data_IF_726739364185
#
_entry.id   IF_726739364185
#
_cell.length_a   1.000
_cell.length_b   1.000
_cell.length_c   1.000
_cell.angle_alpha   90.00
_cell.angle_beta   90.00
_cell.angle_gamma   90.00
#
_symmetry.space_group_name_H-M   'P 1'
#
loop_
_entity.id
_entity.type
_entity.pdbx_description
1 polymer ?
#
# COMPACT_ATOMS: atom_id res chain seq x y z
N UNK A 1 -28.96 -19.73 -8.03
CA UNK A 1 -30.47 -20.34 -8.78
C UNK A 1 -31.57 -19.05 -8.06
N UNK A 2 -32.13 -19.03 -6.69
CA UNK A 2 -33.11 -17.80 -6.74
C UNK A 2 -32.97 -16.93 -7.01
N UNK A 3 -31.35 -16.45 -6.49
CA UNK A 3 -31.24 -14.69 -6.92
C UNK A 3 -31.21 -14.48 -8.21
N UNK A 4 -31.14 -15.65 -9.29
CA UNK A 4 -30.71 -15.23 -10.86
C UNK A 4 -32.27 -15.22 -11.23
N UNK A 5 -32.93 -16.25 -10.58
CA UNK A 5 -34.19 -15.94 -11.19
C UNK A 5 -34.77 -14.79 -11.34
N UNK A 6 -35.07 -14.17 -9.48
CA UNK A 6 -35.61 -13.08 -9.41
C UNK A 6 -34.61 -12.20 -10.33
N UNK A 7 -33.57 -12.04 -10.52
CA UNK A 7 -33.00 -10.83 -12.12
C UNK A 7 -33.52 -10.54 -12.61
N UNK A 8 -33.92 -12.35 -13.65
CA UNK A 8 -34.28 -12.27 -14.68
C UNK A 8 -35.86 -12.42 -15.08
N UNK A 9 -36.42 -12.37 -14.01
CA UNK A 9 -38.13 -11.77 -13.85
C UNK A 9 -38.16 -10.46 -13.64
N UNK A 10 -37.37 -9.90 -13.06
CA UNK A 10 -37.43 -8.25 -12.67
C UNK A 10 -36.71 -7.53 -14.47
N UNK A 11 -36.02 -8.57 -15.02
CA UNK A 11 -35.59 -7.71 -16.02
C UNK A 11 -36.40 -7.95 -17.52
N UNK A 12 -37.12 -8.76 -17.26
CA UNK A 12 -38.53 -9.18 -18.11
C UNK A 12 -39.35 -8.07 -18.15
N UNK A 13 -39.60 -7.22 -17.05
CA UNK A 13 -40.84 -6.23 -16.60
C UNK A 13 -40.23 -4.84 -16.87
N UNK A 14 -38.54 -4.91 -16.52
CA UNK A 14 -38.72 -3.42 -16.84
C UNK A 14 -37.87 -2.78 -17.92
N UNK A 15 -37.81 -3.97 -18.55
CA UNK A 15 -37.20 -3.31 -20.29
C UNK A 15 -36.14 -2.61 -20.23
N UNK A 16 -35.09 -2.50 -18.80
CA UNK A 16 -33.88 -1.96 -18.76
C UNK A 16 -32.36 -3.23 -19.27
N UNK A 17 -31.29 -2.46 -19.52
CA UNK A 17 -30.36 -3.74 -19.53
C UNK A 17 -29.89 -4.35 -18.06
N UNK A 18 -29.68 -5.03 -18.58
CA UNK A 18 -29.09 -6.16 -17.26
C UNK A 18 -28.06 -5.70 -15.97
N UNK A 19 -26.86 -4.80 -17.13
CA UNK A 19 -26.11 -4.68 -16.08
C UNK A 19 -26.09 -3.13 -15.52
N UNK A 20 -26.97 -2.22 -16.25
CA UNK A 20 -27.43 -1.28 -15.59
C UNK A 20 -28.33 -1.52 -13.95
N UNK A 21 -29.33 -2.31 -14.10
CA UNK A 21 -30.00 -2.88 -12.92
C UNK A 21 -29.08 -3.41 -12.10
N UNK A 22 -27.94 -4.21 -12.12
CA UNK A 22 -27.15 -4.76 -11.48
C UNK A 22 -26.11 -3.87 -11.10
N UNK A 23 -26.12 -2.62 -11.50
CA UNK A 23 -24.71 -1.65 -10.97
C UNK A 23 -25.53 -1.34 -9.96
N UNK A 24 -26.84 -0.37 -10.41
CA UNK A 24 -27.80 0.43 -9.57
C UNK A 24 -27.94 -0.72 -7.99
N UNK A 25 -28.27 -2.21 -8.37
CA UNK A 25 -28.59 -3.21 -7.05
C UNK A 25 -26.89 -3.00 -6.26
N UNK A 26 -25.91 -3.34 -6.95
CA UNK A 26 -25.06 -3.41 -6.62
C UNK A 26 -24.24 -1.90 -5.92
N UNK A 27 -24.82 -1.04 -6.32
CA UNK A 27 -24.31 0.18 -5.43
C UNK A 27 -25.03 0.20 -4.08
N UNK A 28 -26.67 0.11 -3.99
CA UNK A 28 -27.39 0.24 -2.86
C UNK A 28 -26.77 -1.14 -2.06
N UNK A 29 -25.72 -1.95 -2.67
CA UNK A 29 -25.33 -3.17 -1.48
C UNK A 29 -24.37 -3.02 -0.69
N UNK A 30 -23.77 -2.31 -1.40
CA UNK A 30 -22.06 -2.09 -0.90
C UNK A 30 -21.96 -1.13 0.17
N UNK A 31 -23.47 0.17 0.18
CA UNK A 31 -23.20 0.59 1.60
C UNK A 31 -23.73 0.36 2.59
N UNK A 32 -24.80 -1.26 2.91
CA UNK A 32 -25.64 -1.49 3.72
C UNK A 32 -24.30 -2.31 4.76
N UNK A 33 -24.08 -1.51 5.89
CA UNK A 33 -23.74 -1.85 7.00
C UNK A 33 -24.75 -3.10 7.98
N UNK A 34 -25.81 -3.60 7.30
CA UNK A 34 -27.12 -4.08 7.75
C UNK A 34 -26.61 -5.52 8.09
N UNK A 35 -27.13 -6.48 8.89
CA UNK A 35 -26.97 -7.67 9.71
C UNK A 35 -27.41 -8.43 8.78
N UNK A 36 -27.39 -8.56 7.58
CA UNK A 36 -27.54 -9.61 6.61
C UNK A 36 -26.16 -10.00 5.93
N UNK A 37 -25.81 -11.02 5.50
CA UNK A 37 -24.87 -12.53 5.42
C UNK A 37 -24.04 -11.15 3.86
N UNK A 38 -23.99 -10.02 4.62
CA UNK A 38 -23.66 -8.92 2.96
C UNK A 38 -22.37 -10.00 2.09
N UNK A 39 -21.36 -10.29 2.79
CA UNK A 39 -20.48 -11.18 1.87
C UNK A 39 -21.07 -12.08 0.97
N UNK A 40 -22.17 -12.92 1.33
CA UNK A 40 -22.76 -14.04 0.44
C UNK A 40 -23.30 -12.78 -0.71
N UNK A 41 -23.78 -11.36 -0.90
CA UNK A 41 -24.82 -10.81 -1.47
C UNK A 41 -23.31 -10.13 -2.42
N UNK A 42 -22.62 -9.81 -1.82
CA UNK A 42 -21.17 -9.69 -2.64
C UNK A 42 -20.69 -10.54 -3.62
N UNK A 43 -20.11 -11.58 -2.94
CA UNK A 43 -20.31 -13.42 -3.57
C UNK A 43 -21.26 -13.22 -4.88
N UNK A 44 -22.26 -12.84 -4.49
CA UNK A 44 -23.44 -13.39 -5.39
C UNK A 44 -23.41 -12.49 -6.86
N UNK A 45 -23.49 -11.18 -6.94
CA UNK A 45 -23.13 -10.12 -7.62
C UNK A 45 -21.41 -10.34 -8.24
N UNK A 46 -20.65 -10.67 -7.64
CA UNK A 46 -19.22 -11.08 -8.54
C UNK A 46 -19.30 -11.94 -9.13
N UNK A 47 -20.01 -13.40 -8.63
CA UNK A 47 -20.03 -14.24 -9.90
C UNK A 47 -21.55 -14.02 -11.29
N UNK A 48 -22.59 -12.85 -10.79
CA UNK A 48 -23.24 -12.62 -11.81
C UNK A 48 -22.88 -11.39 -13.05
N UNK A 49 -21.68 -10.69 -12.42
CA UNK A 49 -21.18 -9.84 -13.54
C UNK A 49 -19.94 -10.55 -14.05
N UNK A 50 -20.27 -10.43 -15.91
CA UNK A 50 -19.63 -10.47 -16.35
C UNK A 50 -17.69 -9.79 -16.59
N UNK A 51 -18.07 -8.40 -15.93
CA UNK A 51 -16.37 -7.99 -15.57
C UNK A 51 -17.35 -7.04 -14.03
N UNK A 52 -16.64 -7.69 -13.33
CA UNK A 52 -17.03 -7.57 -11.64
C UNK A 52 -15.66 -6.40 -11.67
N UNK A 53 -14.54 -6.39 -11.75
CA UNK A 53 -13.68 -5.53 -11.39
C UNK A 53 -14.19 -3.74 -11.80
N UNK A 54 -14.69 -3.95 -13.20
CA UNK A 54 -15.00 -2.64 -13.68
C UNK A 54 -16.33 -2.15 -12.74
N UNK A 55 -17.33 -3.44 -13.11
CA UNK A 55 -18.92 -2.66 -11.97
C UNK A 55 -18.57 -2.63 -10.59
N UNK A 56 -17.61 -3.26 -9.82
CA UNK A 56 -17.40 -2.78 -8.40
C UNK A 56 -16.65 -1.23 -8.40
N UNK A 57 -15.46 -1.05 -9.60
CA UNK A 57 -15.06 0.51 -9.57
C UNK A 57 -16.06 1.20 -9.86
N UNK A 58 -16.80 1.23 -10.64
CA UNK A 58 -17.98 2.01 -10.67
C UNK A 58 -18.77 2.17 -9.58
N UNK A 59 -19.19 0.97 -8.65
CA UNK A 59 -20.07 1.24 -7.92
C UNK A 59 -19.19 1.99 -6.90
N UNK A 60 -18.21 2.03 -6.30
CA UNK A 60 -17.31 2.98 -5.64
C UNK A 60 -17.21 4.16 -5.68
N UNK A 61 -16.58 4.80 -7.32
CA UNK A 61 -16.61 5.79 -7.62
C UNK A 61 -17.93 6.51 -7.71
N UNK A 62 -19.22 5.98 -7.75
CA UNK A 62 -20.74 6.67 -7.22
C UNK A 62 -20.35 6.69 -5.80
N UNK A 63 -19.63 6.87 -5.19
CA UNK A 63 -19.66 7.36 -3.21
C UNK A 63 -18.35 8.22 -2.88
N UNK A 64 -17.37 8.06 -4.19
CA UNK A 64 -16.45 9.09 -3.92
C UNK A 64 -16.44 10.40 -4.19
N UNK A 65 -17.25 10.29 -5.60
CA UNK A 65 -18.32 11.46 -6.33
C UNK A 65 -18.91 12.68 -5.25
N UNK A 66 -19.49 11.73 -3.94
CA UNK A 66 -20.30 12.92 -3.42
C UNK A 66 -19.79 13.48 -2.89
N UNK A 67 -18.60 14.06 -2.59
CA UNK A 67 -18.27 14.56 -0.97
C UNK A 67 -18.41 16.26 -0.79
N UNK A 68 -19.22 16.64 0.13
CA UNK A 68 -19.55 17.84 0.88
C UNK A 68 -18.86 18.06 1.78
N UNK A 69 -18.26 19.03 1.39
CA UNK A 69 -17.19 19.81 2.17
C UNK A 69 -17.78 19.86 4.35
N UNK A 70 -17.05 18.83 4.90
CA UNK A 70 -17.69 19.32 6.54
C UNK A 70 -16.36 19.15 7.20
N UNK A 71 -16.37 20.08 8.42
CA UNK A 71 -15.36 20.48 9.47
C UNK A 71 -15.36 19.16 10.11
N UNK A 72 -16.05 17.89 9.69
CA UNK A 72 -15.47 16.30 10.39
C UNK A 72 -14.64 15.61 9.54
N UNK A 73 -14.01 14.95 10.40
CA UNK A 73 -13.63 13.89 9.73
C UNK A 73 -14.31 12.47 9.48
N UNK A 74 -14.84 12.54 8.69
CA UNK A 74 -16.20 11.03 7.86
C UNK A 74 -14.87 10.07 7.93
N UNK A 75 -16.10 8.71 8.68
CA UNK A 75 -15.75 7.58 8.88
C UNK A 75 -15.25 7.14 7.28
N UNK A 76 -15.31 5.82 6.85
CA UNK A 76 -14.71 5.13 6.00
C UNK A 76 -15.89 4.97 5.20
N UNK A 77 -16.12 5.12 3.86
CA UNK A 77 -18.05 5.72 3.25
C UNK A 77 -18.30 4.33 3.04
N UNK A 78 -17.48 2.92 3.20
CA UNK A 78 -17.69 1.50 2.98
C UNK A 78 -17.80 1.16 4.30
N UNK A 79 -18.64 -0.22 4.59
CA UNK A 79 -18.51 -1.08 5.99
C UNK A 79 -16.87 -1.15 5.64
N UNK A 80 -15.91 -1.79 6.76
CA UNK A 80 -14.55 -2.15 6.86
C UNK A 80 -14.95 -3.58 6.06
N UNK A 81 -15.61 -4.19 6.77
CA UNK A 81 -15.70 -5.44 5.95
C UNK A 81 -15.82 -5.75 4.40
N UNK A 82 -16.44 -4.50 3.54
CA UNK A 82 -16.34 -4.55 2.03
C UNK A 82 -14.88 -4.37 1.72
N UNK A 83 -13.87 -3.27 2.43
CA UNK A 83 -12.39 -3.83 2.13
C UNK A 83 -11.36 -4.64 2.22
N UNK A 84 -12.08 -5.21 3.56
CA UNK A 84 -11.73 -7.15 3.74
C UNK A 84 -12.49 -7.60 2.62
N UNK A 85 -13.36 -7.99 2.32
CA UNK A 85 -14.04 -8.85 1.14
C UNK A 85 -13.77 -8.14 -0.50
N UNK A 86 -12.89 -7.09 -0.74
CA UNK A 86 -12.25 -6.83 -1.81
C UNK A 86 -10.81 -6.86 -1.80
N UNK A 87 -10.17 -6.96 -0.91
CA UNK A 87 -8.74 -7.50 -0.66
C UNK A 87 -8.87 -9.17 -0.74
N UNK A 88 -9.56 -9.67 -0.32
CA UNK A 88 -9.63 -11.37 -0.43
C UNK A 88 -9.87 -11.88 -1.80
N UNK A 89 -11.10 -11.15 -2.59
CA UNK A 89 -11.44 -11.26 -3.39
C UNK A 89 -10.83 -11.38 -4.76
N UNK A 90 -10.67 -10.10 -4.93
CA UNK A 90 -9.80 -9.35 -5.95
C UNK A 90 -8.38 -9.59 -5.82
N UNK A 91 -7.86 -9.27 -4.45
CA UNK A 91 -6.24 -9.67 -4.34
C UNK A 91 -5.45 -8.63 -4.41
N UNK A 92 -4.38 -8.44 -4.43
CA UNK A 92 -3.43 -7.95 -3.91
C UNK A 92 -2.74 -6.77 -4.75
N UNK A 93 -3.22 -7.38 -6.61
CA UNK A 93 -2.63 -6.63 -7.47
C UNK A 93 -4.07 -6.05 -8.18
N UNK A 94 -5.00 -5.87 -7.82
CA UNK A 94 -5.98 -5.43 -8.46
C UNK A 94 -6.33 -4.08 -8.54
N UNK A 95 -6.80 -3.56 -9.50
CA UNK A 95 -6.76 -1.69 -9.17
C UNK A 95 -8.03 -1.30 -8.24
N UNK A 96 -9.04 -1.94 -8.09
CA UNK A 96 -9.83 -2.28 -6.84
C UNK A 96 -9.59 -1.92 -5.61
N UNK A 97 -8.23 -2.57 -4.97
CA UNK A 97 -8.14 -3.41 -3.96
C UNK A 97 -6.73 -2.00 -4.05
N UNK A 98 -6.18 -1.58 -4.66
CA UNK A 98 -5.33 0.11 -4.76
C UNK A 98 -6.55 0.79 -4.87
N UNK A 99 -7.36 1.29 -5.14
CA UNK A 99 -8.46 2.26 -4.69
C UNK A 99 -9.05 1.83 -3.17
N UNK A 100 -9.00 1.32 -2.78
CA UNK A 100 -9.49 0.95 -1.29
C UNK A 100 -8.47 1.63 -0.43
N UNK A 101 -7.23 1.17 -0.80
CA UNK A 101 -6.25 1.77 0.31
C UNK A 101 -6.28 2.73 0.17
N UNK A 102 -5.81 3.94 -1.13
CA UNK A 102 -5.89 5.13 -1.54
C UNK A 102 -7.08 5.71 -0.25
N UNK A 103 -8.49 4.98 -0.40
CA UNK A 103 -9.58 5.73 0.41
C UNK A 103 -9.19 5.77 2.31
N UNK A 104 -8.58 4.00 2.54
CA UNK A 104 -7.80 4.15 3.71
C UNK A 104 -7.12 5.11 4.35
N UNK A 105 -6.06 5.12 3.51
CA UNK A 105 -5.04 6.17 3.62
C UNK A 105 -4.87 7.60 4.19
N UNK A 106 -6.28 8.14 2.93
CA UNK A 106 -6.87 9.36 3.67
C UNK A 106 -7.15 9.57 4.81
N UNK A 107 -8.24 8.53 4.77
CA UNK A 107 -9.00 8.73 6.12
C UNK A 107 -8.32 8.82 7.76
N UNK A 108 -7.23 7.47 7.26
CA UNK A 108 -6.23 7.76 8.53
C UNK A 108 -5.24 8.53 8.47
N UNK A 109 -4.93 9.75 7.20
CA UNK A 109 -3.93 10.64 7.93
C UNK A 109 -5.33 11.99 8.28
N UNK A 110 -6.60 11.88 7.70
CA UNK A 110 -7.59 13.07 8.85
C UNK A 110 -7.66 12.56 9.59
N UNK A 111 -7.69 11.38 10.05
CA UNK A 111 -7.73 11.04 11.61
C UNK A 111 -6.40 11.67 12.61
N UNK A 112 -5.48 11.23 12.04
CA UNK A 112 -3.91 11.56 12.58
C UNK A 112 -3.89 13.15 12.62
N UNK A 113 -4.47 14.03 11.70
CA UNK A 113 -4.07 15.20 12.05
C UNK A 113 -5.15 16.14 12.73
N UNK A 114 -6.42 15.31 12.96
CA UNK A 114 -7.22 15.50 13.97
C UNK A 114 -6.96 15.36 15.46
N UNK A 115 -6.31 14.29 15.63
CA UNK A 115 -5.87 13.71 16.98
C UNK A 115 -4.85 14.82 17.34
N UNK A 116 -3.69 15.23 16.34
CA UNK A 116 -3.11 16.22 16.42
C UNK A 116 -3.27 17.68 16.85
N UNK A 117 -4.17 18.36 16.41
CA UNK A 117 -5.10 19.57 16.69
C UNK A 117 -5.93 19.26 17.72
N UNK A 118 -6.29 18.64 18.13
CA UNK A 118 -7.00 18.22 19.89
C UNK A 118 -6.61 17.22 20.66
N UNK A 119 -5.50 17.34 20.81
CA UNK A 119 -4.87 16.50 21.31
C UNK A 119 -5.31 15.67 23.51
N UNK A 120 -6.37 16.33 23.57
CA UNK A 120 -7.17 15.77 24.71
C UNK A 120 -8.05 14.33 24.15
N UNK A 121 -8.73 14.60 22.78
CA UNK A 121 -9.14 13.43 22.54
C UNK A 121 -8.71 12.50 21.93
N UNK A 122 -9.05 10.97 22.51
CA UNK A 122 -8.72 9.92 22.10
C UNK A 122 -9.25 9.69 20.10
N UNK A 123 -10.34 10.11 20.16
CA UNK A 123 -11.12 9.74 18.79
C UNK A 123 -11.36 11.14 18.48
N UNK A 124 -11.19 10.70 17.16
CA UNK A 124 -11.68 11.87 15.92
C UNK A 124 -13.32 12.67 16.58
N UNK A 125 -13.11 13.40 16.59
CA UNK A 125 -14.76 14.46 16.08
C UNK A 125 -15.75 13.92 14.88
N UNK A 126 -16.77 13.21 15.45
CA UNK A 126 -17.78 12.34 14.49
C UNK A 126 -17.62 10.99 14.23
N UNK A 127 -16.63 10.76 14.91
CA UNK A 127 -16.54 9.21 14.76
C UNK A 127 -16.84 8.04 16.37
N UNK A 128 -17.44 6.97 15.95
CA UNK A 128 -17.32 6.43 17.10
C UNK A 128 -16.11 5.47 16.93
N UNK A 129 -16.43 4.96 18.37
CA UNK A 129 -15.32 4.17 18.95
C UNK A 129 -14.75 2.87 18.28
N UNK A 130 -16.25 2.51 17.84
CA UNK A 130 -16.09 1.13 16.96
C UNK A 130 -15.49 1.31 15.27
N UNK A 131 -15.99 2.55 14.73
CA UNK A 131 -15.54 3.15 13.75
C UNK A 131 -14.20 3.60 13.30
N UNK A 132 -13.57 4.17 14.67
CA UNK A 132 -12.46 4.40 14.60
C UNK A 132 -11.15 3.39 14.79
N UNK A 133 -11.75 2.26 15.82
CA UNK A 133 -10.89 1.50 15.59
C UNK A 133 -10.55 0.37 14.77
N UNK A 134 -11.92 0.07 13.87
CA UNK A 134 -12.41 -0.87 12.36
C UNK A 134 -11.26 -0.15 11.34
N UNK A 135 -11.18 1.30 11.37
CA UNK A 135 -10.55 2.13 10.46
C UNK A 135 -9.28 1.62 10.42
N UNK A 136 -9.12 1.91 11.39
CA UNK A 136 -7.21 1.33 12.30
C UNK A 136 -7.01 -0.39 11.61
N UNK A 137 -7.91 -0.66 11.78
CA UNK A 137 -7.69 -1.90 11.94
C UNK A 137 -7.55 -2.81 10.21
N UNK A 138 -8.77 -2.24 9.59
CA UNK A 138 -7.88 -2.17 7.99
C UNK A 138 -7.03 -2.02 7.50
N UNK A 139 -6.57 -0.36 7.59
CA UNK A 139 -5.29 -0.58 7.29
C UNK A 139 -4.12 -0.96 7.63
N UNK A 140 -4.12 -1.74 9.04
CA UNK A 140 -3.49 -2.27 9.16
C UNK A 140 -3.34 -4.22 8.23
N UNK A 141 -4.84 -4.39 8.08
CA UNK A 141 -4.75 -5.65 7.00
C UNK A 141 -4.73 -5.53 5.60
N UNK A 142 -4.51 -3.93 5.27
CA UNK A 142 -4.11 -4.02 3.91
C UNK A 142 -2.59 -3.84 4.32
N UNK A 143 -1.46 -3.13 5.25
CA UNK A 143 -0.50 -3.49 4.88
C UNK A 143 0.16 -4.66 5.12
N UNK A 144 -0.25 -5.26 6.23
CA UNK A 144 -0.08 -6.59 6.17
C UNK A 144 0.09 -7.57 4.86
N UNK A 145 -0.93 -7.45 4.30
CA UNK A 145 -1.58 -8.12 3.11
C UNK A 145 -0.52 -7.75 1.82
N UNK A 146 -0.05 -6.43 1.82
CA UNK A 146 0.76 -6.11 0.52
C UNK A 146 0.87 -4.68 0.93
N UNK A 147 2.09 -3.93 0.38
CA UNK A 147 2.46 -2.83 0.56
C UNK A 147 1.25 -1.85 -0.88
N UNK A 148 1.19 -1.06 -0.63
CA UNK A 148 0.15 -0.06 -1.76
C UNK A 148 0.47 1.33 -2.10
N UNK A 149 1.66 1.65 -1.06
CA UNK A 149 1.94 2.72 -1.31
C UNK A 149 2.50 3.50 -2.37
N UNK A 150 2.49 4.36 -2.92
CA UNK A 150 2.92 5.09 -4.14
C UNK A 150 3.22 6.59 -4.30
N UNK A 151 4.59 6.92 -4.82
CA UNK A 151 5.19 8.04 -4.34
C UNK A 151 3.65 9.60 -4.47
N UNK A 152 3.12 8.91 -5.19
CA UNK A 152 1.62 10.60 -5.07
C UNK A 152 1.34 10.47 -3.66
N UNK A 153 0.75 9.79 -2.44
CA UNK A 153 1.12 9.62 -1.52
C UNK A 153 2.01 10.51 -0.59
N UNK A 154 2.96 10.95 -1.05
CA UNK A 154 4.22 11.74 -0.29
C UNK A 154 3.65 12.52 0.33
N UNK A 155 2.75 13.59 -0.39
CA UNK A 155 2.67 14.83 -0.41
C UNK A 155 0.83 15.16 0.80
N UNK A 156 0.47 13.90 0.82
CA UNK A 156 -0.54 13.68 1.87
C UNK A 156 0.30 13.09 2.75
N UNK A 157 0.78 12.34 2.82
CA UNK A 157 1.64 11.26 3.98
C UNK A 157 2.51 12.18 5.08
N UNK A 158 3.42 13.44 4.14
CA UNK A 158 4.50 14.77 4.65
C UNK A 158 3.93 15.44 5.83
N UNK A 159 1.97 14.95 5.98
CA UNK A 159 1.92 15.67 7.09
C UNK A 159 1.34 15.42 8.42
N UNK A 160 1.91 13.91 8.49
CA UNK A 160 1.46 12.60 9.39
C UNK A 160 2.48 12.84 10.24
N UNK A 161 1.91 12.46 11.45
CA UNK A 161 3.02 12.06 12.77
C UNK A 161 2.29 10.70 13.18
N UNK A 162 1.44 9.48 12.86
CA UNK A 162 1.19 8.77 13.21
C UNK A 162 2.32 7.54 13.15
N UNK A 163 3.36 7.25 13.68
CA UNK A 163 3.96 6.16 13.99
C UNK A 163 3.90 4.83 13.00
N UNK A 164 2.49 4.49 13.11
CA UNK A 164 1.89 3.64 12.22
C UNK A 164 2.18 3.42 10.77
N UNK A 165 1.58 4.43 10.11
CA UNK A 165 1.95 5.19 8.86
C UNK A 165 3.25 5.58 8.37
N UNK A 166 3.94 6.12 9.47
CA UNK A 166 5.28 6.74 9.12
C UNK A 166 5.97 5.52 8.90
N UNK A 167 6.17 4.64 10.02
CA UNK A 167 6.96 3.32 10.54
C UNK A 167 6.49 2.12 9.22
N UNK A 168 5.44 2.25 8.93
CA UNK A 168 5.58 1.65 7.73
C UNK A 168 6.05 1.68 6.50
N UNK A 169 5.57 2.96 5.94
CA UNK A 169 6.54 3.68 5.12
C UNK A 169 7.95 3.73 4.88
N UNK A 170 8.52 4.38 5.82
CA UNK A 170 10.01 4.61 6.09
C UNK A 170 11.03 3.39 7.19
N UNK A 171 9.99 2.67 7.50
CA UNK A 171 10.75 1.15 8.44
C UNK A 171 10.70 -0.25 7.39
N UNK A 172 9.53 0.03 7.17
CA UNK A 172 9.00 -1.56 6.43
C UNK A 172 9.28 -1.45 4.50
N UNK A 173 8.51 -0.79 4.22
CA UNK A 173 8.44 -0.46 2.89
C UNK A 173 9.46 -0.20 2.08
N UNK A 174 9.99 1.07 2.67
CA UNK A 174 11.10 1.95 1.58
C UNK A 174 12.55 1.03 1.45
N UNK A 175 12.52 0.81 2.81
CA UNK A 175 13.85 -0.07 3.17
C UNK A 175 13.66 -1.41 1.79
N UNK A 176 12.80 -2.09 2.43
CA UNK A 176 12.73 -3.56 1.44
C UNK A 176 12.56 -3.09 0.31
N UNK A 177 11.77 -2.18 -0.64
CA UNK A 177 12.16 -1.48 -1.80
C UNK A 177 13.50 -1.35 -2.43
N UNK A 178 14.50 -0.92 -1.60
CA UNK A 178 15.62 0.10 -1.70
C UNK A 178 16.53 -1.33 -1.16
N UNK A 179 16.25 -1.95 -0.84
CA UNK A 179 17.15 -3.31 0.33
C UNK A 179 17.88 -3.24 1.30
N UNK A 180 17.43 -2.22 2.09
CA UNK A 180 18.10 -1.76 3.18
C UNK A 180 17.32 -2.99 4.54
N UNK A 181 17.86 -2.63 5.79
CA UNK A 181 17.40 -3.21 6.80
C UNK A 181 16.07 -2.70 7.05
N UNK A 182 15.19 -3.79 7.49
CA UNK A 182 14.08 -3.38 8.13
C UNK A 182 14.07 -2.92 9.37
N UNK A 183 13.13 -1.72 9.72
CA UNK A 183 13.18 -1.13 11.27
C UNK A 183 11.79 -1.50 11.96
N UNK A 184 10.92 -1.49 11.05
CA UNK A 184 9.36 -1.56 11.42
C UNK A 184 8.88 -3.01 10.94
N UNK A 185 8.67 -4.14 11.93
CA UNK A 185 8.47 -5.51 11.42
C UNK A 185 6.84 -5.25 11.09
N UNK A 186 6.49 -6.15 10.23
CA UNK A 186 5.30 -6.40 10.08
C UNK A 186 5.18 -8.38 10.36
N UNK A 187 3.90 -8.46 10.76
CA UNK A 187 2.22 -7.61 10.57
C UNK A 187 2.16 -7.01 11.55
N UNK A 188 1.59 -6.14 11.69
CA UNK A 188 1.42 -5.31 12.75
C UNK A 188 -0.01 -5.81 13.70
N UNK A 189 0.28 -5.79 14.82
CA UNK A 189 -0.98 -6.27 15.32
C UNK A 189 -2.51 -5.54 15.26
N UNK A 190 -3.62 -6.56 14.86
CA UNK A 190 -4.72 -6.32 15.09
C UNK A 190 -5.28 -6.26 16.47
N UNK A 191 -5.97 -5.39 16.87
CA UNK A 191 -6.71 -5.17 18.12
C UNK A 191 -8.08 -5.55 18.22
N UNK A 192 -8.27 -6.62 18.96
CA UNK A 192 -9.79 -7.54 18.85
C UNK A 192 -10.48 -6.46 19.02
N UNK A 193 -12.02 -6.85 17.58
CA UNK A 193 -13.54 -6.21 18.17
C UNK A 193 -13.83 -7.58 17.99
N UNK A 194 -14.15 -8.61 18.13
CA UNK A 194 -14.70 -9.91 17.59
C UNK A 194 -13.97 -10.38 16.37
N UNK A 195 -13.00 -10.61 16.27
CA UNK A 195 -12.02 -10.59 14.98
C UNK A 195 -11.80 -12.17 14.81
N UNK A 196 -12.29 -13.09 14.47
CA UNK A 196 -12.21 -13.93 13.27
C UNK A 196 -12.39 -13.81 12.41
N UNK A 197 -12.31 -12.88 11.80
CA UNK A 197 -12.98 -12.09 10.39
C UNK A 197 -12.25 -12.08 9.40
N UNK A 198 -11.11 -11.46 9.87
CA UNK A 198 -9.96 -11.04 9.11
C UNK A 198 -8.87 -12.46 9.10
N UNK A 199 -8.97 -13.34 8.03
CA UNK A 199 -7.72 -14.48 7.55
C UNK A 199 -6.52 -13.37 7.26
N UNK A 200 -5.55 -13.80 7.54
CA UNK A 200 -4.15 -12.99 7.36
C UNK A 200 -3.70 -13.52 5.79
N UNK A 201 -3.91 -12.48 4.78
CA UNK A 201 -4.13 -12.96 3.87
C UNK A 201 -2.33 -13.05 3.33
N UNK A 202 -1.92 -14.17 2.41
CA UNK A 202 -0.57 -14.22 2.95
C UNK A 202 0.00 -13.12 1.50
N UNK A 203 0.84 -12.79 1.78
CA UNK A 203 1.85 -11.78 0.53
C UNK A 203 1.45 -11.85 -0.98
N UNK A 204 0.97 -11.79 -1.75
CA UNK A 204 1.69 -12.23 -3.34
C UNK A 204 2.84 -12.43 -4.14
N UNK A 205 3.14 -12.92 -4.55
CA UNK A 205 4.70 -12.35 -5.18
C UNK A 205 4.30 -11.92 -6.35
N UNK A 206 4.90 -10.75 -5.84
CA UNK A 206 4.69 -9.56 -7.19
C UNK A 206 5.94 -10.16 -8.32
N UNK A 207 5.63 -9.87 -9.27
CA UNK A 207 6.26 -9.89 -10.72
C UNK A 207 7.57 -9.05 -11.13
N UNK A 208 8.99 -10.26 -10.56
CA UNK A 208 10.06 -9.20 -10.61
C UNK A 208 10.01 -7.93 -11.61
N UNK A 209 9.33 -7.55 -12.69
CA UNK A 209 9.96 -6.91 -13.90
C UNK A 209 9.78 -5.80 -13.98
N UNK A 210 8.82 -5.28 -12.88
CA UNK A 210 8.47 -3.60 -12.75
C UNK A 210 9.34 -2.88 -11.86
N UNK A 211 10.13 -3.24 -11.00
CA UNK A 211 10.98 -2.92 -9.35
C UNK A 211 11.89 -1.30 -9.79
N UNK A 212 12.20 -1.60 -11.12
CA UNK A 212 13.51 -0.47 -11.63
C UNK A 212 12.72 0.71 -11.92
N UNK A 213 11.11 0.92 -12.49
CA UNK A 213 10.86 1.92 -12.89
C UNK A 213 10.07 2.57 -11.71
N UNK A 214 9.66 2.03 -10.62
CA UNK A 214 8.73 2.11 -9.34
C UNK A 214 10.17 2.90 -8.59
N UNK A 215 11.25 1.95 -8.38
CA UNK A 215 12.49 2.54 -7.90
C UNK A 215 12.69 3.70 -8.23
N UNK A 216 12.73 4.16 -9.05
CA UNK A 216 13.22 5.48 -10.10
C UNK A 216 12.58 6.44 -9.97
N UNK A 217 11.02 5.98 -9.76
CA UNK A 217 9.74 7.06 -8.99
C UNK A 217 9.58 7.56 -7.54
N UNK A 218 10.39 6.30 -6.80
CA UNK A 218 10.14 6.79 -5.52
C UNK A 218 11.49 7.84 -4.95
N UNK A 219 12.66 7.32 -6.06
CA UNK A 219 14.04 7.93 -5.82
C UNK A 219 13.47 9.63 -5.93
N UNK A 220 13.31 9.94 -7.13
CA UNK A 220 13.01 11.33 -7.86
C UNK A 220 12.38 12.17 -6.40
N UNK A 221 11.39 11.65 -5.92
CA UNK A 221 9.89 12.08 -5.43
C UNK A 221 10.76 12.20 -3.78
N UNK A 222 11.32 11.20 -3.27
CA UNK A 222 11.91 11.32 -2.02
C UNK A 222 13.11 12.30 -2.15
N UNK A 223 13.92 12.57 -3.30
CA UNK A 223 14.98 13.63 -3.17
C UNK A 223 14.18 14.81 -3.29
N UNK A 224 13.46 15.21 -4.11
CA UNK A 224 13.02 16.03 -4.16
C UNK A 224 12.33 17.19 -3.18
N UNK A 225 11.67 15.64 -1.99
CA UNK A 225 10.99 16.54 -0.82
C UNK A 225 12.66 16.70 0.14
N UNK A 226 13.53 16.31 0.15
CA UNK A 226 14.40 16.29 0.55
C UNK A 226 15.44 17.66 0.82
N UNK A 227 15.66 17.36 -1.02
CA UNK A 227 16.67 18.93 -1.37
C UNK A 227 15.62 20.30 -1.10
N UNK A 228 13.91 20.34 -0.99
CA UNK A 228 13.08 21.54 -1.12
C UNK A 228 12.84 21.80 0.61
N UNK A 229 13.93 21.30 1.66
CA UNK A 229 13.37 21.60 3.25
C UNK A 229 13.59 22.73 3.53
N UNK A 230 12.65 24.03 3.76
CA UNK A 230 12.48 24.94 4.01
C UNK A 230 12.07 25.28 5.47
N UNK A 231 11.58 24.40 6.23
CA UNK A 231 10.73 24.44 7.33
C UNK A 231 11.08 23.36 8.37
N UNK A 232 10.95 24.13 9.53
CA UNK A 232 11.38 23.38 10.75
C UNK A 232 11.14 21.86 11.18
N UNK A 233 11.91 20.73 11.22
CA UNK A 233 11.98 19.54 11.68
C UNK A 233 10.93 18.95 11.94
N UNK A 234 9.78 18.48 11.12
CA UNK A 234 8.43 17.52 11.47
C UNK A 234 8.85 16.01 11.33
N UNK A 235 7.55 15.69 11.98
CA UNK A 235 8.23 13.99 12.63
C UNK A 235 8.34 13.40 11.01
N UNK A 236 7.69 13.37 10.11
CA UNK A 236 7.96 12.93 8.37
C UNK A 236 9.64 13.35 8.03
N UNK A 237 9.98 14.41 8.25
CA UNK A 237 11.10 15.20 8.40
C UNK A 237 12.55 14.38 8.69
N UNK A 238 11.71 13.18 9.88
CA UNK A 238 12.89 12.92 10.85
C UNK A 238 13.04 11.80 10.22
N UNK A 239 12.39 10.93 9.64
CA UNK A 239 11.47 9.95 8.86
C UNK A 239 12.71 9.74 7.36
N UNK A 240 12.28 11.04 6.99
CA UNK A 240 13.34 11.09 5.71
C UNK A 240 14.60 11.00 5.79
N UNK A 241 14.93 12.21 6.78
CA UNK A 241 16.50 12.02 6.90
C UNK A 241 17.20 11.20 7.65
N UNK A 242 16.33 10.01 8.40
CA UNK A 242 17.19 9.10 8.63
C UNK A 242 17.19 7.92 7.54
N UNK A 243 16.12 7.65 6.97
CA UNK A 243 16.09 7.06 5.15
C UNK A 243 16.88 7.26 4.44
N UNK A 244 17.48 8.99 4.33
CA UNK A 244 18.08 8.85 3.42
C UNK A 244 19.58 9.15 3.85
N UNK A 245 19.97 9.32 4.96
CA UNK A 245 21.00 8.63 5.96
C UNK A 245 21.40 7.79 5.33
N UNK A 246 20.87 6.47 5.98
CA UNK A 246 20.76 5.39 5.45
C UNK A 246 21.13 4.52 4.11
N UNK A 247 20.32 5.25 3.46
CA UNK A 247 20.33 4.49 1.53
C UNK A 247 21.97 5.00 1.52
N UNK A 248 22.54 6.72 1.66
CA UNK A 248 23.54 7.15 1.26
C UNK A 248 24.74 6.50 2.07
N UNK A 249 24.77 5.72 3.09
CA UNK A 249 25.63 4.96 3.93
C UNK A 249 25.60 3.38 2.98
N UNK A 250 24.84 2.73 2.70
CA UNK A 250 24.70 1.82 1.77
C UNK A 250 25.29 1.49 0.45
N UNK A 251 24.71 3.18 -0.23
CA UNK A 251 26.04 3.39 -1.09
C UNK A 251 27.29 3.49 -0.92
N UNK A 252 28.30 4.50 0.33
CA UNK A 252 28.90 4.20 -0.07
C UNK A 252 29.96 2.63 0.67
N UNK A 253 28.97 1.73 1.21
CA UNK A 253 30.02 0.37 1.49
C UNK A 253 29.69 0.03 0.36
N UNK A 254 28.87 -0.41 -0.67
CA UNK A 254 29.33 -0.43 -2.13
C UNK A 254 30.44 -0.23 -2.71
N UNK A 255 30.38 1.20 -2.93
CA UNK A 255 31.25 1.54 -3.28
C UNK A 255 32.86 1.09 -2.84
N UNK A 256 32.88 1.41 -1.42
CA UNK A 256 34.07 0.86 -1.03
C UNK A 256 34.60 -0.32 -1.57
N UNK A 257 33.73 -1.49 -1.41
CA UNK A 257 33.94 -3.18 -1.96
C UNK A 257 33.99 -3.16 -2.80
N UNK A 258 33.25 -2.54 -3.98
CA UNK A 258 33.97 -2.24 -5.29
C UNK A 258 35.29 -1.87 -5.87
N UNK A 259 35.57 -1.09 -4.78
CA UNK A 259 37.42 -0.61 -5.24
C UNK A 259 38.10 -1.84 -4.55
N UNK A 260 37.75 -2.29 -3.93
CA UNK A 260 38.82 -3.22 -2.86
C UNK A 260 38.92 -3.99 -4.14
N UNK A 261 37.67 -5.11 -4.51
CA UNK A 261 37.86 -6.06 -5.76
C UNK A 261 38.35 -5.70 -6.60
N UNK A 262 38.80 -4.68 -7.23
CA UNK A 262 38.90 -3.73 -7.98
C UNK A 262 40.18 -4.00 -7.93
N UNK A 263 41.00 -3.71 -6.47
CA UNK A 263 42.12 -3.68 -6.13
C UNK A 263 42.43 -5.03 -6.34
N UNK A 264 41.88 -5.98 -5.72
CA UNK A 264 42.17 -7.38 -5.72
C UNK A 264 42.30 -8.16 -6.87
N UNK A 265 41.82 -7.73 -8.06
CA UNK A 265 41.64 -8.33 -9.44
C UNK A 265 42.80 -7.84 -10.32
N UNK A 266 43.05 -6.67 -9.89
CA UNK A 266 44.25 -5.85 -10.94
C UNK A 266 45.09 -6.86 -10.19
N UNK A 267 45.31 -6.60 -8.96
CA UNK A 267 46.83 -7.60 -8.41
C UNK A 267 47.10 -8.71 -8.33
N UNK A 268 45.94 -9.80 -8.95
CA UNK A 268 46.03 -10.99 -9.30
C UNK A 268 46.58 -11.29 -10.94
N UNK A 269 45.75 -10.07 -12.16
CA UNK A 269 46.24 -10.02 -12.98
C UNK A 269 47.93 -9.82 -13.48
N UNK A 270 48.39 -8.58 -12.36
CA UNK A 270 49.59 -8.24 -12.37
C UNK A 270 50.62 -9.72 -12.08
N UNK A 271 50.20 -10.69 -10.48
CA UNK A 271 50.68 -11.18 -10.45
C UNK A 271 50.91 -12.35 -11.89
N UNK A 272 50.23 -12.55 -12.52
CA UNK A 272 49.77 -13.74 -13.71
C UNK A 272 50.47 -13.03 -14.78
N UNK A 273 50.17 -12.34 -14.88
CA UNK A 273 51.23 -11.44 -16.26
C UNK A 273 52.77 -11.57 -15.60
N UNK A 274 53.20 -11.04 -14.33
CA UNK A 274 54.87 -11.27 -13.86
C UNK A 274 55.42 -12.81 -13.89
N UNK A 275 54.47 -13.85 -13.54
CA UNK A 275 54.60 -15.42 -13.60
C UNK A 275 55.15 -15.44 -15.39
N UNK A 276 54.16 -15.15 -16.38
CA UNK A 276 54.27 -15.54 -17.44
C UNK A 276 55.54 -14.83 -18.35
N UNK A 277 55.83 -13.82 -17.72
CA UNK A 277 57.16 -13.13 -18.32
C UNK A 277 58.41 -13.71 -17.27
N UNK A 278 58.38 -14.27 -16.35
CA UNK A 278 59.02 -15.07 -15.48
C UNK A 278 59.54 -16.60 -16.07
N UNK A 279 58.54 -17.46 -16.71
CA UNK A 279 58.18 -18.21 -17.18
C UNK A 279 58.98 -18.25 -18.84
N UNK A 280 58.89 -17.45 -19.16
CA UNK A 280 59.19 -16.85 -20.55
C UNK A 280 61.02 -16.87 -20.80
N UNK A 281 61.66 -15.98 -19.77
CA UNK A 281 63.04 -16.20 -19.27
C UNK A 281 63.69 -16.74 -19.29
N UNK A 282 62.95 -17.60 -18.25
CA UNK A 282 63.59 -19.07 -18.17
C UNK A 282 63.70 -20.10 -19.05
N UNK A 283 62.87 -19.61 -20.25
CA UNK A 283 62.76 -20.69 -21.63
C UNK A 283 63.86 -20.29 -22.60
N UNK A 284 64.21 -18.78 -22.62
CA UNK A 284 65.47 -18.41 -23.31
C UNK A 284 66.47 -18.71 -22.85
N UNK A 285 66.82 -19.24 -21.67
CA UNK A 285 68.55 -19.33 -20.92
C UNK A 285 68.63 -20.86 -20.97
N UNK A 286 68.04 -21.90 -21.53
CA UNK A 286 68.57 -23.19 -21.70
C UNK A 286 68.67 -23.41 -23.50
#
# INVERSE_FOLDING_TARGET
>A
EIGETLVDSFMETRNELRENFLLYCLIETIKLDSNLKTFNVWNFFYRLLLDPQTAFNKAIDHYYNDSDNADFVKPLVLSPKFYYWVLTKFGTDAQITALCFESILLIRVSIDQQLKLTPDLNIPIGMSQYAFKETCNIFKVYCNAKNFFRPSHLDLISQCFSIEILGTLFGHYLPSLFNLEITFPLPMQITDGETNQYDIVSPSRTKKRTKRCILKEWEQKLQSMFDNRSEPISIFQNYLSEFWGRKLYASEIKREKEMDIRKYSNNTTERVVRQKQRKKRRNETN
#
